data_IF_882271657752
#
_entry.id   IF_882271657752
#
_cell.length_a   1.000
_cell.length_b   1.000
_cell.length_c   1.000
_cell.angle_alpha   90.00
_cell.angle_beta   90.00
_cell.angle_gamma   90.00
#
_symmetry.space_group_name_H-M   'P 1'
#
loop_
_entity.id
_entity.type
_entity.pdbx_description
1 polymer ?
#
# COMPACT_ATOMS: atom_id res chain seq x y z
N UNK A 1 -7.09 42.99 21.00
CA UNK A 1 -6.38 42.96 19.59
C UNK A 1 -5.95 41.48 19.44
N UNK A 2 -6.76 40.48 19.52
CA UNK A 2 -5.89 39.16 19.44
C UNK A 2 -6.10 38.78 18.17
N UNK A 3 -4.56 38.57 17.50
CA UNK A 3 -4.84 37.84 16.23
C UNK A 3 -5.02 36.62 16.75
N UNK A 4 -6.45 35.66 15.97
CA UNK A 4 -6.00 34.51 15.77
C UNK A 4 -5.14 33.91 14.74
N UNK A 5 -4.40 32.92 15.17
CA UNK A 5 -3.10 32.05 14.63
C UNK A 5 -3.80 31.26 13.57
N UNK A 6 -3.47 31.90 12.50
CA UNK A 6 -3.71 30.88 10.46
C UNK A 6 -2.95 29.66 10.68
N UNK A 7 -4.24 28.22 10.50
CA UNK A 7 -3.69 27.38 10.38
C UNK A 7 -2.69 26.84 9.06
N UNK A 8 -1.34 26.14 9.09
CA UNK A 8 -0.81 25.86 8.12
C UNK A 8 -1.34 25.72 7.04
N UNK A 9 -1.33 26.33 5.96
CA UNK A 9 -1.55 26.76 4.77
C UNK A 9 -1.02 25.21 4.15
N UNK A 10 -2.28 23.91 3.84
CA UNK A 10 -1.77 23.05 2.78
C UNK A 10 -1.06 23.49 1.38
N UNK A 11 0.44 23.20 1.24
CA UNK A 11 0.93 23.48 0.64
C UNK A 11 0.22 23.02 -1.20
N UNK A 12 -0.46 23.85 -2.10
CA UNK A 12 -1.14 23.02 -3.47
C UNK A 12 0.09 22.85 -4.32
N UNK A 13 0.50 21.64 -5.21
CA UNK A 13 1.10 21.64 -6.14
C UNK A 13 0.79 22.86 -7.10
N UNK A 14 1.90 23.22 -6.95
CA UNK A 14 1.50 24.31 -8.62
C UNK A 14 2.15 23.59 -9.91
N UNK A 15 1.08 24.17 -10.47
CA UNK A 15 0.63 23.56 -12.25
C UNK A 15 -0.17 23.93 -12.93
N UNK A 16 -0.97 25.21 -13.51
CA UNK A 16 -2.08 24.97 -14.46
C UNK A 16 -0.93 25.35 -15.50
N UNK A 17 -1.65 24.54 -16.63
CA UNK A 17 -1.13 24.83 -18.34
C UNK A 17 -1.54 23.26 -18.94
N UNK A 18 -3.09 23.06 -19.07
CA UNK A 18 -3.47 21.76 -20.19
C UNK A 18 -2.45 20.85 -19.92
N UNK A 19 -3.37 19.73 -18.49
CA UNK A 19 -3.62 18.38 -18.53
C UNK A 19 -2.49 17.96 -17.50
N UNK A 20 -3.17 17.47 -16.28
CA UNK A 20 -2.71 16.96 -15.03
C UNK A 20 -3.47 16.19 -14.42
N UNK A 21 -4.44 15.60 -15.22
CA UNK A 21 -5.39 14.41 -14.56
C UNK A 21 -4.65 13.67 -13.27
N UNK A 22 -5.29 13.84 -12.43
CA UNK A 22 -4.31 13.01 -11.39
C UNK A 22 -4.66 11.22 -11.34
N UNK A 23 -3.82 10.78 -11.72
CA UNK A 23 -4.03 9.10 -11.86
C UNK A 23 -4.09 8.80 -10.60
N UNK A 24 -5.59 7.84 -9.83
CA UNK A 24 -5.55 7.96 -8.36
C UNK A 24 -3.98 6.87 -8.47
N UNK A 25 -3.49 7.11 -7.36
CA UNK A 25 -2.29 6.53 -7.00
C UNK A 25 -2.71 5.22 -6.36
N UNK A 26 -3.14 4.17 -6.76
CA UNK A 26 -3.31 2.45 -6.34
C UNK A 26 -2.15 2.45 -5.30
N UNK A 27 -2.47 2.11 -3.89
CA UNK A 27 -1.40 2.31 -3.20
C UNK A 27 -1.31 0.55 -2.66
N UNK A 28 -0.21 0.14 -2.81
CA UNK A 28 -0.38 -1.60 -2.33
C UNK A 28 0.13 -1.53 -0.58
N UNK A 29 -0.71 -1.43 0.15
CA UNK A 29 -0.81 -1.85 1.15
C UNK A 29 -0.35 -3.61 2.10
N UNK A 30 -0.60 -3.97 3.09
CA UNK A 30 -0.27 -4.84 3.90
C UNK A 30 -1.59 -5.53 3.42
N UNK A 31 -2.94 -4.91 3.71
CA UNK A 31 -3.61 -5.94 3.44
C UNK A 31 -3.95 -6.16 1.76
N UNK A 32 -3.61 -5.88 1.15
CA UNK A 32 -2.97 -6.15 -0.21
C UNK A 32 -2.81 -6.98 -0.36
N UNK A 33 -1.50 -7.16 0.23
CA UNK A 33 -0.73 -8.69 0.29
C UNK A 33 -1.11 -9.62 1.12
N UNK A 34 -1.96 -9.34 2.36
CA UNK A 34 -3.28 -10.50 2.87
C UNK A 34 -3.95 -11.11 1.75
N UNK A 35 -4.81 -10.39 1.07
CA UNK A 35 -5.63 -10.61 -0.47
C UNK A 35 -5.11 -11.26 -1.18
N UNK A 36 -3.84 -10.40 -2.00
CA UNK A 36 -3.34 -11.21 -3.12
C UNK A 36 -1.84 -12.87 -2.96
N UNK A 37 -2.15 -12.71 -2.05
CA UNK A 37 -0.57 -13.70 -1.48
C UNK A 37 -1.68 -14.80 -0.35
N UNK A 38 -1.43 -14.13 0.61
CA UNK A 38 -2.09 -15.11 2.09
C UNK A 38 -3.48 -15.81 1.68
N UNK A 39 -4.37 -15.08 1.69
CA UNK A 39 -5.79 -15.64 1.39
C UNK A 39 -6.20 -16.48 -0.32
N UNK A 40 -4.80 -16.16 -1.25
CA UNK A 40 -4.83 -17.31 -2.34
C UNK A 40 -3.51 -18.75 -1.98
N UNK A 41 -3.60 -18.83 -0.90
CA UNK A 41 -2.58 -19.80 -0.66
C UNK A 41 -1.07 -19.92 -1.01
N UNK A 42 -0.66 -18.85 -1.49
CA UNK A 42 0.61 -18.62 -1.69
C UNK A 42 1.67 -18.01 -0.92
N UNK A 43 1.15 -17.58 0.34
CA UNK A 43 2.19 -17.65 1.11
C UNK A 43 2.67 -18.94 1.68
N UNK A 44 4.10 -18.68 1.45
CA UNK A 44 5.25 -19.72 1.82
C UNK A 44 5.84 -18.99 3.32
N UNK A 45 5.13 -18.37 4.07
CA UNK A 45 5.95 -17.82 5.49
C UNK A 45 7.27 -17.71 5.86
N UNK A 46 7.77 -16.96 4.64
CA UNK A 46 9.14 -16.69 4.85
C UNK A 46 9.46 -15.54 5.78
N UNK A 47 8.37 -14.86 6.30
CA UNK A 47 8.86 -13.75 7.40
C UNK A 47 9.52 -12.45 6.55
N UNK A 48 9.53 -12.12 5.16
CA UNK A 48 9.92 -11.12 4.45
C UNK A 48 9.08 -9.48 4.98
N UNK A 49 7.71 -9.81 4.81
CA UNK A 49 7.26 -8.82 5.18
C UNK A 49 7.17 -8.47 7.16
N UNK A 50 7.05 -9.27 7.68
CA UNK A 50 7.39 -8.69 9.22
C UNK A 50 8.41 -8.15 9.38
N UNK A 51 10.56 -9.07 8.75
CA UNK A 51 11.47 -8.28 8.70
C UNK A 51 11.33 -6.93 8.28
N UNK A 52 10.70 -6.57 7.37
CA UNK A 52 11.09 -5.12 6.19
C UNK A 52 9.77 -4.20 6.72
N UNK A 53 8.83 -4.58 7.75
CA UNK A 53 7.84 -3.39 8.65
C UNK A 53 8.97 -2.55 9.24
N UNK A 54 8.83 -1.07 8.78
CA UNK A 54 9.48 0.28 9.61
C UNK A 54 9.34 0.44 10.87
N UNK A 55 7.99 0.07 11.25
CA UNK A 55 7.37 0.27 12.39
C UNK A 55 6.74 -0.71 13.60
N UNK A 56 7.56 -1.91 12.99
CA UNK A 56 7.63 -3.20 13.86
C UNK A 56 6.07 -3.86 14.81
N UNK A 57 4.58 -3.80 13.46
CA UNK A 57 3.57 -3.78 13.71
C UNK A 57 2.97 -5.33 13.20
N UNK A 58 3.98 -6.00 12.43
CA UNK A 58 3.70 -7.14 11.84
C UNK A 58 4.36 -7.79 12.51
N UNK A 59 3.48 -9.22 12.75
CA UNK A 59 3.85 -10.26 13.90
C UNK A 59 3.23 -11.69 13.31
N UNK A 60 4.68 -12.71 13.34
CA UNK A 60 4.03 -14.47 13.39
C UNK A 60 2.80 -14.58 14.35
N UNK A 61 1.86 -15.62 13.59
CA UNK A 61 0.88 -15.88 14.43
C UNK A 61 0.97 -18.08 14.22
N UNK A 62 0.19 -18.14 15.28
CA UNK A 62 -0.07 -20.06 15.14
C UNK A 62 -0.16 -20.56 13.98
N UNK A 63 -1.01 -19.78 13.48
CA UNK A 63 -1.58 -20.28 12.30
C UNK A 63 -0.77 -20.49 10.64
N UNK A 64 0.23 -20.21 10.83
CA UNK A 64 1.57 -19.83 9.24
C UNK A 64 1.18 -18.65 8.79
N UNK A 65 0.35 -17.50 9.14
CA UNK A 65 0.16 -16.71 8.50
C UNK A 65 0.39 -15.03 9.48
N UNK A 66 0.97 -13.84 8.35
CA UNK A 66 1.18 -12.68 9.46
C UNK A 66 -0.18 -12.07 9.91
N UNK A 67 0.00 -11.25 11.11
CA UNK A 67 -0.70 -10.85 11.76
C UNK A 67 -0.34 -9.25 11.83
N UNK A 68 -1.22 -8.15 11.99
CA UNK A 68 -0.97 -7.10 12.37
C UNK A 68 -1.79 -6.17 13.64
N UNK A 69 -0.89 -5.95 14.24
CA UNK A 69 -1.22 -5.59 15.53
C UNK A 69 -0.50 -3.86 15.89
N UNK A 70 -1.80 -3.09 15.86
CA UNK A 70 -1.29 -1.14 15.63
C UNK A 70 -1.73 -0.83 14.08
N UNK A 71 -1.39 0.49 14.13
CA UNK A 71 -2.01 1.37 12.84
C UNK A 71 -1.02 0.95 12.26
N UNK A 72 -1.04 0.96 10.86
CA UNK A 72 -0.58 0.99 9.64
C UNK A 72 -0.04 2.18 9.12
N UNK A 73 1.38 2.27 8.73
CA UNK A 73 1.43 3.51 8.55
C UNK A 73 1.50 3.74 6.21
N UNK A 74 0.71 2.97 6.26
CA UNK A 74 0.66 2.38 4.49
C UNK A 74 2.02 3.08 3.86
N UNK A 75 2.97 2.25 3.99
CA UNK A 75 4.37 2.78 3.16
C UNK A 75 4.69 2.24 2.14
N UNK A 76 3.59 0.63 2.17
CA UNK A 76 4.26 -0.09 0.98
C UNK A 76 5.14 -1.31 1.27
N UNK A 77 6.15 -1.02 1.92
CA UNK A 77 6.80 -1.84 2.30
C UNK A 77 6.88 -2.98 1.98
N UNK A 78 6.18 -3.24 3.10
CA UNK A 78 5.47 -4.97 3.37
C UNK A 78 4.72 -5.62 1.57
N UNK A 79 4.61 -5.37 1.29
CA UNK A 79 4.18 -5.40 0.13
C UNK A 79 5.20 -5.24 -0.82
N UNK A 80 5.78 -4.80 -1.30
CA UNK A 80 6.87 -5.01 -1.94
C UNK A 80 8.25 -6.35 -2.04
N UNK A 81 7.98 -6.47 -0.23
CA UNK A 81 9.51 -7.20 0.11
C UNK A 81 8.86 -8.39 0.16
N UNK A 82 7.58 -8.91 -0.31
CA UNK A 82 7.08 -10.57 -0.62
C UNK A 82 7.34 -10.81 -1.86
N UNK A 83 8.38 -11.84 -2.12
CA UNK A 83 8.72 -12.86 -3.04
C UNK A 83 8.22 -13.74 -3.81
N UNK A 84 6.59 -13.49 -3.60
CA UNK A 84 5.39 -14.08 -4.13
C UNK A 84 4.49 -13.30 -4.79
N UNK A 85 4.61 -12.03 -4.45
CA UNK A 85 4.08 -10.90 -5.50
C UNK A 85 3.74 -11.03 -6.78
N UNK A 86 2.37 -11.43 -7.51
CA UNK A 86 2.23 -11.42 -9.14
C UNK A 86 2.30 -9.90 -9.59
N UNK A 87 3.42 -10.19 -10.11
CA UNK A 87 3.69 -8.60 -11.15
C UNK A 87 2.18 -8.96 -11.74
N UNK A 88 0.90 -8.72 -11.54
CA UNK A 88 0.14 -7.60 -12.01
C UNK A 88 0.46 -6.34 -12.66
N UNK A 89 0.81 -6.19 -13.57
CA UNK A 89 1.21 -5.31 -14.58
C UNK A 89 -0.34 -4.49 -14.62
N UNK A 90 -0.15 -2.89 -14.28
CA UNK A 90 -1.47 -2.21 -14.60
C UNK A 90 -1.95 -2.28 -15.45
N UNK A 91 -1.14 -2.40 -16.55
CA UNK A 91 -1.66 -2.66 -18.30
C UNK A 91 -2.77 -3.75 -18.29
N UNK A 92 -2.69 -5.22 -18.10
CA UNK A 92 -3.34 -6.22 -18.10
C UNK A 92 -4.87 -5.58 -16.75
N UNK A 93 -4.50 -4.85 -15.58
CA UNK A 93 -6.16 -4.57 -15.25
C UNK A 93 -6.79 -3.46 -16.17
N UNK A 94 -6.01 -2.93 -16.51
CA UNK A 94 -6.78 -1.73 -17.65
C UNK A 94 -7.33 -2.64 -18.30
N UNK A 95 -6.37 -3.31 -19.61
CA UNK A 95 -7.30 -4.41 -20.69
C UNK A 95 -8.58 -5.00 -20.22
N UNK A 96 -8.50 -5.63 -19.42
CA UNK A 96 -9.56 -6.28 -18.58
C UNK A 96 -10.27 -5.34 -18.35
N UNK A 97 -10.88 -4.18 -18.35
CA UNK A 97 -11.98 -3.38 -17.76
C UNK A 97 -11.96 -1.73 -18.81
N UNK A 98 -11.46 -2.21 -20.04
CA UNK A 98 -11.61 -1.44 -21.11
C UNK A 98 -12.69 -2.50 -22.02
N UNK A 99 -11.86 -3.46 -22.28
CA UNK A 99 -12.48 -4.80 -22.91
C UNK A 99 -13.16 -6.07 -22.52
N UNK A 100 -13.83 -5.40 -21.69
CA UNK A 100 -14.90 -6.67 -20.84
C UNK A 100 -15.94 -6.54 -20.57
#
# INVERSE_FOLDING_TARGET
MTQVATPPQTLKPSAEGEGWKARPIRLKIFGNLIAEVVHKGICMYCGACIASCPIDILFHSDNEEPIMRGTCAACQVCYYSCPRIGRRDRASDLWKRTYS
#
